data_IF_616053293066
#
_entry.id   IF_616053293066
#
_cell.length_a   1.000
_cell.length_b   1.000
_cell.length_c   1.000
_cell.angle_alpha   90.00
_cell.angle_beta   90.00
_cell.angle_gamma   90.00
#
_symmetry.space_group_name_H-M   'P 1'
#
loop_
_entity.id
_entity.type
_entity.pdbx_description
1 polymer ?
#
# COMPACT_ATOMS: atom_id res chain seq x y z
N UNK A 1 4.85 -72.31 14.58
CA UNK A 1 4.00 -71.00 14.11
C UNK A 1 3.18 -70.13 15.02
N UNK A 2 3.89 -69.52 15.70
CA UNK A 2 3.51 -68.73 16.52
C UNK A 2 4.06 -67.69 17.28
N UNK A 3 5.19 -67.38 16.61
CA UNK A 3 5.52 -65.86 16.90
C UNK A 3 5.87 -64.48 15.90
N UNK A 4 5.13 -64.77 14.74
CA UNK A 4 4.93 -63.69 13.59
C UNK A 4 4.01 -63.21 13.95
N UNK A 5 2.51 -63.41 14.55
CA UNK A 5 1.31 -63.38 14.19
C UNK A 5 1.24 -62.14 15.33
N UNK A 6 2.49 -62.03 16.35
CA UNK A 6 2.44 -60.95 17.60
C UNK A 6 3.20 -59.68 17.94
N UNK A 7 4.14 -59.84 16.43
CA UNK A 7 5.16 -58.77 15.98
C UNK A 7 4.09 -57.94 15.18
N UNK A 8 3.40 -58.48 13.97
CA UNK A 8 2.55 -57.59 12.82
C UNK A 8 1.46 -57.10 13.72
N UNK A 9 1.02 -57.60 15.12
CA UNK A 9 -0.04 -57.01 15.51
C UNK A 9 0.30 -55.55 16.03
N UNK A 10 1.45 -55.87 16.99
CA UNK A 10 1.99 -54.77 17.81
C UNK A 10 2.39 -53.74 16.79
N UNK A 11 2.76 -54.08 15.60
CA UNK A 11 3.37 -52.79 14.97
C UNK A 11 2.17 -52.34 14.21
N UNK A 12 1.37 -52.85 13.60
CA UNK A 12 -0.50 -52.53 13.58
C UNK A 12 -0.93 -51.24 14.23
N UNK A 13 -0.85 -51.98 15.98
CA UNK A 13 -1.38 -51.37 16.61
C UNK A 13 -0.23 -49.90 16.68
N UNK A 14 0.61 -49.77 16.96
CA UNK A 14 1.96 -48.42 17.21
C UNK A 14 1.29 -47.99 16.09
N UNK A 15 1.26 -47.96 14.35
CA UNK A 15 0.96 -47.23 13.22
C UNK A 15 -0.50 -46.53 13.65
N UNK A 16 -1.49 -47.43 13.93
CA UNK A 16 -3.05 -46.74 14.25
C UNK A 16 -2.72 -45.59 15.44
N UNK A 17 -1.73 -45.96 16.39
CA UNK A 17 -1.61 -45.26 17.47
C UNK A 17 -0.99 -43.74 17.45
N UNK A 18 -0.34 -43.57 16.29
CA UNK A 18 0.64 -42.70 15.88
C UNK A 18 0.09 -41.52 14.63
N UNK A 19 -1.02 -42.31 14.27
CA UNK A 19 -2.30 -41.94 13.65
C UNK A 19 -3.47 -41.35 14.10
N UNK A 20 -3.63 -42.05 15.02
CA UNK A 20 -4.57 -41.01 16.11
C UNK A 20 -3.63 -40.00 16.93
N UNK A 21 -2.82 -39.89 16.95
CA UNK A 21 -1.90 -39.25 18.12
C UNK A 21 -1.98 -37.45 16.85
N UNK A 22 -1.25 -37.74 16.26
CA UNK A 22 -1.38 -36.94 14.37
C UNK A 22 -2.65 -35.88 14.60
N UNK A 23 -3.90 -37.19 13.86
CA UNK A 23 -4.92 -36.16 14.00
C UNK A 23 -5.58 -35.62 15.18
N UNK A 24 -5.34 -36.32 16.25
CA UNK A 24 -5.76 -35.22 17.76
C UNK A 24 -5.27 -34.46 17.76
N UNK A 25 -3.50 -33.73 17.63
CA UNK A 25 -2.75 -32.87 16.82
C UNK A 25 -3.00 -32.11 16.31
N UNK A 26 -3.82 -32.27 14.88
CA UNK A 26 -4.29 -31.42 13.76
C UNK A 26 -5.21 -30.88 14.15
N UNK A 27 -6.51 -31.58 14.55
CA UNK A 27 -7.46 -31.45 15.52
C UNK A 27 -7.37 -30.28 16.45
N UNK A 28 -6.49 -30.21 17.28
CA UNK A 28 -5.99 -29.67 18.18
C UNK A 28 -5.50 -28.21 17.67
N UNK A 29 -4.47 -28.25 16.66
CA UNK A 29 -4.54 -26.65 15.94
C UNK A 29 -5.08 -26.08 15.55
N UNK A 30 -6.43 -26.77 14.83
CA UNK A 30 -7.83 -26.55 14.44
C UNK A 30 -8.48 -26.08 15.58
N UNK A 31 -8.90 -26.34 16.30
CA UNK A 31 -9.85 -25.95 16.92
C UNK A 31 -8.87 -24.72 17.97
N UNK A 32 -7.46 -24.86 18.02
CA UNK A 32 -6.68 -23.21 18.51
C UNK A 32 -6.56 -22.40 17.24
N UNK A 33 -6.92 -22.29 16.54
CA UNK A 33 -7.29 -21.61 15.22
C UNK A 33 -8.84 -21.14 14.87
N UNK A 34 -9.55 -22.10 15.45
CA UNK A 34 -11.11 -21.42 15.26
C UNK A 34 -11.62 -20.93 16.50
N UNK A 35 -10.75 -21.65 17.68
CA UNK A 35 -10.85 -20.48 19.22
C UNK A 35 -10.46 -19.36 19.30
N UNK A 36 -9.30 -18.80 18.24
CA UNK A 36 -8.51 -17.58 18.67
C UNK A 36 -10.21 -16.39 18.08
N UNK A 37 -11.21 -16.72 17.78
CA UNK A 37 -12.39 -15.88 16.79
C UNK A 37 -13.45 -15.42 17.63
N UNK A 38 -13.25 -15.59 18.98
CA UNK A 38 -14.38 -15.74 19.97
C UNK A 38 -14.14 -14.62 21.25
N UNK A 39 -13.64 -13.45 21.20
CA UNK A 39 -13.98 -12.23 21.89
C UNK A 39 -14.05 -10.90 21.28
N UNK A 40 -15.15 -11.00 20.21
CA UNK A 40 -15.32 -9.18 20.11
C UNK A 40 -16.11 -8.66 21.34
N UNK A 41 -15.58 -7.80 22.08
CA UNK A 41 -15.50 -6.95 23.05
C UNK A 41 -16.75 -6.28 22.36
N UNK A 42 -18.03 -6.97 22.94
CA UNK A 42 -19.49 -5.94 22.66
C UNK A 42 -19.13 -4.39 23.08
N UNK A 43 -18.13 -3.62 21.89
CA UNK A 43 -18.29 -2.40 22.04
C UNK A 43 -19.46 -1.78 21.90
N UNK A 44 -20.56 -1.59 22.46
CA UNK A 44 -21.36 -0.40 21.75
C UNK A 44 -21.14 0.31 20.77
N UNK A 45 -21.61 -0.15 19.51
CA UNK A 45 -21.36 0.54 17.94
C UNK A 45 -22.35 2.55 17.95
N UNK A 46 -21.68 3.05 19.33
CA UNK A 46 -21.42 4.52 18.53
C UNK A 46 -21.58 4.61 17.22
N UNK A 47 -22.93 5.36 16.49
CA UNK A 47 -22.64 5.47 15.17
C UNK A 47 -21.57 6.25 14.72
N UNK A 48 -20.13 5.53 14.32
CA UNK A 48 -18.58 6.31 14.21
C UNK A 48 -19.22 6.94 12.92
N UNK A 49 -18.98 8.28 12.88
CA UNK A 49 -19.16 9.00 11.61
C UNK A 49 -17.54 8.67 11.16
N UNK A 50 -17.74 8.00 10.05
CA UNK A 50 -16.70 7.75 9.68
C UNK A 50 -16.14 8.65 8.46
N UNK A 51 -15.41 9.92 8.68
CA UNK A 51 -14.87 10.99 8.16
C UNK A 51 -13.09 11.09 8.39
N UNK A 52 -12.96 11.59 7.15
CA UNK A 52 -11.13 11.89 7.00
C UNK A 52 -11.07 13.52 7.07
N UNK A 53 -10.38 14.36 7.40
CA UNK A 53 -9.34 13.63 8.60
C UNK A 53 -10.24 13.57 9.52
N UNK A 54 -9.39 12.97 10.56
CA UNK A 54 -10.07 12.80 11.84
C UNK A 54 -10.32 13.85 12.63
N UNK A 55 -11.37 13.86 13.82
CA UNK A 55 -11.49 14.90 14.35
C UNK A 55 -10.23 15.03 15.36
N UNK A 56 -9.71 13.68 15.89
CA UNK A 56 -8.65 14.11 17.22
C UNK A 56 -7.53 13.26 16.58
N UNK A 57 -6.36 13.44 16.77
CA UNK A 57 -5.22 12.42 16.28
C UNK A 57 -5.24 11.35 16.84
N UNK A 58 -5.64 10.90 17.97
CA UNK A 58 -5.51 9.88 18.77
C UNK A 58 -6.28 8.19 18.05
N UNK A 59 -7.42 9.04 17.26
CA UNK A 59 -8.50 8.14 16.77
C UNK A 59 -7.47 7.73 15.12
N UNK A 60 -6.77 7.91 15.24
CA UNK A 60 -5.75 7.21 13.90
C UNK A 60 -4.49 6.75 15.22
N UNK A 61 -4.01 7.20 16.15
CA UNK A 61 -2.79 6.44 16.71
C UNK A 61 -2.71 5.23 16.91
N UNK A 62 -1.64 4.24 16.06
CA UNK A 62 -1.56 2.95 16.27
C UNK A 62 -0.09 2.39 17.10
N UNK A 63 0.09 1.39 18.01
CA UNK A 63 1.17 0.93 18.37
C UNK A 63 2.06 2.24 18.91
N UNK A 64 3.13 2.31 17.46
CA UNK A 64 4.25 3.15 17.49
C UNK A 64 3.88 3.85 15.87
N UNK A 65 2.78 4.79 15.81
CA UNK A 65 2.44 5.39 14.79
C UNK A 65 1.46 5.26 14.69
N UNK A 66 0.67 5.97 13.44
CA UNK A 66 -0.93 6.72 12.93
C UNK A 66 -1.04 5.39 11.77
N UNK A 67 -2.55 5.47 11.79
CA UNK A 67 -2.81 4.16 10.61
C UNK A 67 -3.87 5.54 9.93
N UNK A 68 -3.32 5.75 8.55
CA UNK A 68 -4.20 6.76 7.83
C UNK A 68 -4.94 5.94 6.84
N UNK A 69 -5.62 4.91 6.98
CA UNK A 69 -6.92 4.18 6.13
C UNK A 69 -8.10 5.04 6.20
N UNK A 70 -8.38 5.50 4.52
CA UNK A 70 -9.68 6.07 4.52
C UNK A 70 -10.64 5.37 5.19
N UNK A 71 -11.42 6.24 6.30
CA UNK A 71 -12.66 5.81 6.66
C UNK A 71 -13.87 5.52 5.41
N UNK A 72 -14.42 4.99 5.16
CA UNK A 72 -15.00 5.25 4.09
C UNK A 72 -16.24 4.50 4.14
N UNK A 73 -17.34 4.80 3.73
CA UNK A 73 -18.90 4.08 3.48
C UNK A 73 -19.49 4.12 2.80
N UNK A 74 -19.80 2.46 2.06
CA UNK A 74 -20.71 2.92 0.74
C UNK A 74 -22.02 2.91 1.17
N UNK A 75 -22.76 3.40 -0.38
CA UNK A 75 -24.22 3.68 -0.05
C UNK A 75 -24.57 2.12 -0.09
N UNK A 76 -25.98 1.59 0.31
CA UNK A 76 -26.68 0.45 0.47
C UNK A 76 -27.30 -0.15 -0.45
N UNK A 77 -27.73 1.12 -0.96
CA UNK A 77 -28.61 1.29 -2.56
C UNK A 77 -27.99 0.44 -3.97
N UNK A 78 -26.68 0.97 -3.91
CA UNK A 78 -25.48 0.97 -4.94
C UNK A 78 -24.74 -0.14 -5.28
N UNK A 79 -25.44 -0.94 -4.06
CA UNK A 79 -24.35 -2.91 -3.64
C UNK A 79 -25.23 -3.40 -4.84
N UNK A 80 -26.56 -2.86 -5.29
CA UNK A 80 -27.94 -3.70 -5.89
C UNK A 80 -27.77 -3.42 -7.40
N UNK A 81 -27.44 -2.30 -7.74
CA UNK A 81 -27.37 -1.59 -9.14
C UNK A 81 -26.35 -1.11 -10.00
N UNK A 82 -24.75 -1.45 -9.09
CA UNK A 82 -23.82 -1.43 -10.08
C UNK A 82 -23.63 -1.41 -11.27
N UNK A 83 -23.91 -0.72 -12.01
CA UNK A 83 -23.54 -0.40 -13.56
C UNK A 83 -21.82 0.09 -13.87
N UNK A 84 -21.33 -1.03 -13.95
CA UNK A 84 -19.86 -1.07 -14.38
C UNK A 84 -19.70 -0.04 -15.52
N UNK A 85 -18.69 1.33 -15.44
CA UNK A 85 -18.82 2.61 -16.17
C UNK A 85 -18.34 1.60 -17.81
N UNK A 86 -18.60 1.72 -18.99
CA UNK A 86 -17.86 1.43 -20.37
C UNK A 86 -17.65 2.71 -21.44
N UNK A 87 -17.05 2.40 -22.10
CA UNK A 87 -15.87 3.01 -22.81
C UNK A 87 -15.86 2.47 -24.25
N UNK A 88 -16.21 3.18 -25.54
CA UNK A 88 -16.23 3.00 -26.79
C UNK A 88 -14.70 2.60 -27.09
N UNK A 89 -14.37 1.23 -27.59
CA UNK A 89 -13.21 0.80 -28.02
C UNK A 89 -12.37 1.88 -28.68
N UNK A 90 -13.35 2.63 -29.62
CA UNK A 90 -12.57 3.51 -30.47
C UNK A 90 -12.61 5.01 -30.16
N UNK A 91 -12.88 5.05 -28.85
CA UNK A 91 -12.51 6.46 -28.00
C UNK A 91 -11.07 6.39 -27.32
N UNK A 92 -11.01 5.83 -26.85
CA UNK A 92 -9.43 4.83 -26.26
C UNK A 92 -8.56 4.55 -26.98
N UNK A 93 -8.70 3.97 -28.63
CA UNK A 93 -7.65 3.72 -29.36
C UNK A 93 -8.09 3.92 -30.79
N UNK A 94 -7.28 3.77 -31.15
CA UNK A 94 -6.97 4.41 -32.75
C UNK A 94 -7.26 2.63 -33.76
N UNK A 95 -8.65 2.55 -33.77
CA UNK A 95 -9.27 1.12 -34.26
C UNK A 95 -10.24 1.12 -34.92
N UNK A 96 -10.58 0.52 -36.36
CA UNK A 96 -11.72 0.61 -37.12
C UNK A 96 -12.89 0.80 -36.26
N UNK A 97 -13.59 1.19 -36.77
CA UNK A 97 -15.55 1.34 -36.14
C UNK A 97 -16.21 0.11 -35.46
N UNK A 98 -16.20 0.13 -34.20
CA UNK A 98 -16.75 -1.22 -33.56
C UNK A 98 -17.79 -0.42 -32.56
N UNK A 99 -18.62 -1.32 -32.07
CA UNK A 99 -19.26 -1.07 -31.04
C UNK A 99 -19.04 -1.99 -29.77
N UNK A 100 -17.96 -2.32 -30.49
CA UNK A 100 -17.44 -3.05 -28.42
C UNK A 100 -16.85 -1.74 -27.43
N UNK A 101 -17.64 -2.32 -26.26
CA UNK A 101 -17.30 -1.29 -25.21
C UNK A 101 -16.55 -1.84 -23.80
N UNK A 102 -15.92 -1.33 -23.84
CA UNK A 102 -14.90 -1.87 -22.34
C UNK A 102 -15.33 -1.27 -21.16
N UNK A 103 -14.78 -1.81 -19.78
CA UNK A 103 -14.92 -1.05 -18.39
C UNK A 103 -13.43 -1.11 -18.05
N UNK A 104 -12.95 -0.32 -17.11
CA UNK A 104 -11.34 -0.19 -16.76
C UNK A 104 -10.91 -1.70 -16.56
N UNK A 105 -11.27 -2.48 -15.76
CA UNK A 105 -11.22 -4.28 -15.51
C UNK A 105 -11.03 -4.63 -16.73
N UNK A 106 -11.52 -4.19 -18.29
CA UNK A 106 -11.78 -5.50 -18.98
C UNK A 106 -10.47 -4.76 -19.65
N UNK A 107 -10.10 -3.43 -19.74
CA UNK A 107 -8.73 -3.03 -20.29
C UNK A 107 -7.26 -3.55 -19.41
N UNK A 108 -7.50 -4.43 -18.61
CA UNK A 108 -6.04 -4.88 -18.01
C UNK A 108 -5.87 -6.17 -19.19
N UNK A 109 -7.12 -6.67 -19.60
CA UNK A 109 -7.12 -8.07 -20.31
C UNK A 109 -6.91 -7.33 -22.03
N UNK A 110 -6.64 -6.64 -22.35
CA UNK A 110 -6.31 -6.16 -23.25
C UNK A 110 -5.32 -6.34 -24.26
N UNK A 111 -5.05 -6.75 -25.64
CA UNK A 111 -3.91 -7.47 -25.73
C UNK A 111 -2.76 -5.80 -26.00
N UNK A 112 -1.53 -6.56 -25.72
CA UNK A 112 -0.49 -5.30 -25.78
C UNK A 112 0.03 -4.80 -27.21
N UNK A 113 -0.75 -5.15 -28.37
CA UNK A 113 -0.94 -4.57 -29.66
C UNK A 113 -1.98 -3.63 -29.68
N UNK A 114 -3.13 -3.89 -29.08
CA UNK A 114 -3.83 -2.53 -28.77
C UNK A 114 -3.61 -1.50 -27.89
N UNK A 115 -2.87 -1.09 -26.66
CA UNK A 115 -1.95 -0.54 -26.29
C UNK A 115 -0.87 0.53 -27.01
N UNK A 116 -0.24 -0.36 -28.15
CA UNK A 116 0.33 0.59 -28.95
C UNK A 116 -0.24 1.21 -29.58
N UNK A 117 -1.56 1.23 -29.74
CA UNK A 117 -2.57 2.51 -30.78
C UNK A 117 -3.17 3.04 -29.71
N UNK A 118 -2.45 3.24 -28.24
CA UNK A 118 -3.92 4.28 -27.21
C UNK A 118 -4.00 5.43 -28.06
N UNK A 119 -5.15 6.20 -27.61
CA UNK A 119 -5.12 7.77 -28.08
C UNK A 119 -5.23 8.49 -26.22
N UNK A 120 -4.16 9.34 -26.68
CA UNK A 120 -3.60 10.23 -25.77
C UNK A 120 -3.82 11.39 -25.80
N UNK A 121 -4.87 12.03 -24.90
CA UNK A 121 -5.02 11.82 -23.69
C UNK A 121 -5.97 11.13 -22.67
N UNK A 122 -6.99 10.45 -23.90
CA UNK A 122 -8.41 9.56 -23.48
C UNK A 122 -8.38 8.68 -22.75
N UNK A 123 -7.29 7.62 -23.32
CA UNK A 123 -7.09 6.80 -22.35
C UNK A 123 -6.56 7.11 -21.00
N UNK A 124 -5.86 8.27 -20.54
CA UNK A 124 -5.74 8.27 -19.35
C UNK A 124 -6.64 8.90 -18.37
N UNK A 125 -8.12 9.23 -18.75
CA UNK A 125 -9.35 9.89 -18.54
C UNK A 125 -10.02 8.25 -17.75
N UNK A 126 -9.61 7.05 -18.16
CA UNK A 126 -10.06 6.10 -17.24
C UNK A 126 -9.36 5.61 -16.20
N UNK A 127 -8.04 6.34 -15.65
CA UNK A 127 -7.20 5.64 -14.99
C UNK A 127 -7.42 7.18 -13.72
N UNK A 128 -7.01 6.86 -12.44
CA UNK A 128 -6.17 5.20 -11.78
C UNK A 128 -7.84 4.35 -11.76
N UNK A 129 -8.88 5.33 -11.73
CA UNK A 129 -10.50 4.79 -11.59
C UNK A 129 -11.34 5.98 -12.10
N UNK A 130 -11.94 5.30 -12.88
CA UNK A 130 -12.85 6.64 -13.83
C UNK A 130 -14.54 6.65 -12.24
N UNK A 131 -13.97 6.84 -10.74
CA UNK A 131 -15.11 7.19 -10.11
C UNK A 131 -14.86 8.79 -10.06
N UNK A 132 -16.39 9.16 -9.15
CA UNK A 132 -16.90 10.80 -9.06
C UNK A 132 -15.93 11.08 -7.73
N UNK A 133 -14.34 11.44 -8.46
CA UNK A 133 -13.21 10.98 -7.22
C UNK A 133 -14.08 12.73 -5.83
N UNK A 134 -13.91 13.63 -6.85
CA UNK A 134 -14.48 14.96 -6.42
C UNK A 134 -15.61 15.26 -5.37
N UNK A 135 -16.57 14.36 -5.41
CA UNK A 135 -17.50 14.04 -5.09
C UNK A 135 -17.22 12.80 -3.83
N UNK A 136 -16.76 11.83 -4.00
CA UNK A 136 -15.94 10.93 -2.99
C UNK A 136 -15.18 11.63 -1.96
N UNK A 137 -14.51 12.31 -1.99
CA UNK A 137 -13.40 13.33 -1.58
C UNK A 137 -14.62 14.40 -0.33
N UNK A 138 -15.27 15.19 -1.36
CA UNK A 138 -16.48 16.11 -0.38
C UNK A 138 -17.20 15.22 0.65
N UNK A 139 -17.94 14.08 0.07
CA UNK A 139 -18.31 12.73 0.84
C UNK A 139 -17.94 12.45 2.14
N UNK A 140 -16.77 11.95 2.02
CA UNK A 140 -15.43 11.61 3.18
C UNK A 140 -14.79 12.54 4.26
N UNK A 141 -15.07 13.68 3.64
CA UNK A 141 -14.51 14.66 4.22
C UNK A 141 -15.78 15.63 5.66
N UNK A 142 -16.68 14.86 4.91
CA UNK A 142 -17.88 15.03 5.88
C UNK A 142 -18.64 14.41 6.50
N UNK A 143 -18.45 12.62 6.29
CA UNK A 143 -18.43 11.86 7.04
C UNK A 143 -19.87 11.34 6.33
N UNK A 144 -20.31 11.44 5.05
CA UNK A 144 -21.18 10.88 4.09
C UNK A 144 -20.79 9.62 3.68
N UNK A 145 -21.79 8.66 2.77
CA UNK A 145 -21.28 7.63 2.08
C UNK A 145 -21.28 8.08 0.80
N UNK A 146 -20.33 7.27 0.37
CA UNK A 146 -20.45 7.65 -1.14
C UNK A 146 -20.91 6.27 -2.02
N UNK A 147 -21.21 6.98 -3.04
CA UNK A 147 -21.47 5.58 -4.33
C UNK A 147 -20.44 4.91 -4.57
N UNK A 148 -19.19 5.12 -4.88
CA UNK A 148 -17.87 3.77 -4.92
C UNK A 148 -16.57 4.09 -3.92
N UNK A 149 -16.59 2.66 -3.60
CA UNK A 149 -15.60 2.66 -2.79
C UNK A 149 -13.85 3.07 -3.82
N UNK A 150 -13.17 4.09 -2.77
CA UNK A 150 -11.76 3.87 -3.80
C UNK A 150 -11.72 2.29 -3.62
N UNK A 151 -10.72 1.68 -4.73
CA UNK A 151 -9.63 0.25 -4.63
C UNK A 151 -8.14 0.59 -3.71
N UNK A 152 -8.40 2.03 -3.47
CA UNK A 152 -6.57 2.45 -3.41
C UNK A 152 -6.94 2.23 -1.92
N UNK A 153 -7.92 2.40 -1.36
CA UNK A 153 -8.00 2.34 -0.15
C UNK A 153 -7.56 1.50 1.13
N UNK A 154 -6.43 1.01 0.67
CA UNK A 154 -5.34 0.04 1.26
C UNK A 154 -4.88 0.53 3.06
N UNK A 155 -4.73 -0.17 4.24
CA UNK A 155 -4.61 -0.29 5.41
C UNK A 155 -2.56 0.47 5.26
N UNK A 156 -2.47 2.05 5.35
CA UNK A 156 -0.83 2.20 5.61
C UNK A 156 -1.17 2.93 6.80
N UNK A 157 0.48 2.04 7.13
CA UNK A 157 0.85 2.83 8.45
C UNK A 157 2.09 3.90 8.32
N UNK A 158 1.73 5.61 9.10
CA UNK A 158 3.03 5.94 9.18
C UNK A 158 3.62 5.75 10.40
N UNK A 159 4.72 5.11 10.10
CA UNK A 159 5.49 4.68 10.90
C UNK A 159 6.30 5.65 11.86
N UNK A 160 6.94 7.14 10.95
CA UNK A 160 7.32 8.30 11.44
C UNK A 160 6.99 9.10 10.96
N UNK A 161 6.46 10.24 11.46
CA UNK A 161 6.70 11.84 11.14
C UNK A 161 7.51 12.64 11.27
N UNK A 162 7.58 13.70 10.48
CA UNK A 162 8.62 14.87 10.15
C UNK A 162 8.32 15.56 11.72
N UNK A 163 9.77 15.60 12.45
CA UNK A 163 9.88 16.30 13.69
C UNK A 163 9.97 18.04 13.45
N UNK A 164 9.80 18.27 12.23
CA UNK A 164 11.02 19.68 12.18
C UNK A 164 10.00 20.45 11.03
N UNK A 165 9.01 19.79 10.14
CA UNK A 165 8.12 20.97 9.38
C UNK A 165 7.10 19.78 9.88
N UNK A 166 5.99 21.16 10.14
CA UNK A 166 4.61 20.93 10.67
C UNK A 166 4.23 20.37 11.88
N UNK A 167 5.51 20.25 12.65
CA UNK A 167 5.77 19.47 14.07
C UNK A 167 5.31 21.00 15.31
N UNK A 168 4.46 20.15 16.43
CA UNK A 168 4.24 21.48 17.74
C UNK A 168 4.18 22.66 16.76
N UNK A 169 2.67 22.94 16.17
CA UNK A 169 2.68 23.97 15.99
C UNK A 169 3.72 24.99 14.68
N UNK A 170 4.03 24.57 14.19
CA UNK A 170 4.94 25.38 13.27
C UNK A 170 4.05 25.62 12.22
N UNK A 171 4.26 26.59 11.66
CA UNK A 171 3.74 27.49 10.52
C UNK A 171 4.47 27.93 9.35
N UNK A 172 4.40 26.65 7.75
CA UNK A 172 4.51 27.77 6.74
C UNK A 172 4.18 27.50 5.81
N UNK A 173 4.30 28.68 4.88
CA UNK A 173 3.84 28.93 3.66
C UNK A 173 3.66 28.38 2.85
N UNK A 174 4.65 27.45 2.42
CA UNK A 174 5.01 26.51 1.59
C UNK A 174 5.78 24.73 2.20
N UNK A 175 4.70 23.97 2.03
CA UNK A 175 5.72 22.73 2.02
C UNK A 175 5.16 21.89 1.06
N UNK A 176 6.77 21.74 0.93
CA UNK A 176 7.53 20.74 -0.29
C UNK A 176 7.08 19.54 0.00
N UNK A 177 6.31 18.46 -0.50
CA UNK A 177 6.68 17.48 -0.26
C UNK A 177 7.57 16.27 -1.23
N UNK A 178 8.53 15.87 -0.91
CA UNK A 178 9.34 14.78 -2.13
C UNK A 178 9.65 13.42 -2.02
N UNK A 179 8.50 13.20 -3.41
CA UNK A 179 8.59 11.43 -3.24
C UNK A 179 9.85 11.00 -3.61
N UNK A 180 10.86 10.29 -2.23
CA UNK A 180 12.43 10.05 -2.74
C UNK A 180 12.29 8.55 -2.58
N UNK A 181 13.31 7.77 -3.06
CA UNK A 181 13.56 6.32 -3.23
C UNK A 181 14.10 5.79 -1.74
N UNK A 182 13.89 5.07 -1.25
CA UNK A 182 14.26 4.78 0.18
C UNK A 182 16.17 4.68 -0.10
N UNK A 183 17.07 4.52 -0.95
CA UNK A 183 18.10 4.29 -1.32
C UNK A 183 18.64 5.59 -2.01
N UNK A 184 17.65 6.50 -1.78
CA UNK A 184 18.12 8.04 -2.50
C UNK A 184 18.59 8.89 -1.50
N UNK A 185 19.69 8.57 -0.89
CA UNK A 185 20.13 9.37 0.45
C UNK A 185 21.17 10.58 0.41
N UNK A 186 21.84 10.49 -1.33
CA UNK A 186 22.64 11.41 -1.89
C UNK A 186 22.16 12.30 -2.44
N UNK A 187 20.55 12.29 -3.16
CA UNK A 187 19.72 13.02 -3.79
C UNK A 187 19.11 13.71 -2.93
N UNK A 188 18.59 13.01 -1.64
CA UNK A 188 17.92 13.76 -0.33
C UNK A 188 19.04 15.06 0.11
N UNK A 189 20.24 14.69 0.57
CA UNK A 189 21.40 15.42 0.86
C UNK A 189 21.57 16.53 0.03
N UNK A 190 21.38 16.43 -1.22
CA UNK A 190 21.63 17.54 -2.35
C UNK A 190 20.56 18.47 -2.55
N UNK A 191 18.92 17.43 -2.57
CA UNK A 191 17.70 18.44 -2.27
C UNK A 191 17.94 19.46 -0.84
N UNK A 192 18.71 18.66 -0.07
CA UNK A 192 18.52 19.77 1.23
C UNK A 192 19.54 20.45 1.08
N UNK A 193 20.87 20.38 0.43
CA UNK A 193 21.79 21.63 0.66
C UNK A 193 20.92 22.75 -0.44
N UNK A 194 20.34 22.29 -1.57
CA UNK A 194 19.96 23.14 -2.42
C UNK A 194 18.63 24.48 -1.64
N UNK A 195 17.85 23.54 -0.91
CA UNK A 195 16.50 23.66 -0.64
C UNK A 195 17.15 25.12 1.04
N UNK A 196 18.34 24.59 1.51
CA UNK A 196 19.43 25.63 2.71
C UNK A 196 19.31 27.09 1.61
N UNK A 197 19.92 26.66 0.49
CA UNK A 197 20.79 28.34 -0.15
C UNK A 197 19.29 28.74 -0.72
N UNK A 198 18.32 28.60 -1.40
CA UNK A 198 17.22 28.82 -1.34
C UNK A 198 16.36 29.87 -0.11
N UNK A 199 16.55 29.40 1.03
CA UNK A 199 16.13 29.64 1.90
C UNK A 199 17.18 30.58 2.69
N UNK A 200 18.05 31.23 2.26
CA UNK A 200 19.24 32.27 2.48
C UNK A 200 18.87 33.23 1.35
N UNK A 201 17.89 32.77 0.43
CA UNK A 201 17.79 34.12 -0.43
C UNK A 201 16.36 34.62 0.01
N UNK A 202 15.72 34.04 0.01
CA UNK A 202 14.39 34.20 0.50
C UNK A 202 13.93 34.28 1.90
N UNK A 203 14.71 34.55 2.81
CA UNK A 203 14.57 34.24 4.48
C UNK A 203 13.00 34.84 4.68
N UNK A 204 11.98 35.34 4.34
CA UNK A 204 10.94 35.79 4.44
C UNK A 204 9.76 34.71 4.06
N UNK A 205 10.56 33.57 3.37
CA UNK A 205 9.53 32.31 3.12
C UNK A 205 9.81 31.85 3.80
N UNK A 206 8.54 30.82 5.38
CA UNK A 206 8.95 29.64 5.47
C UNK A 206 8.48 28.58 5.00
N UNK A 207 9.62 27.86 4.23
CA UNK A 207 9.00 26.73 3.41
C UNK A 207 9.94 25.67 4.34
N UNK A 208 8.95 24.46 4.34
CA UNK A 208 9.02 22.73 5.06
C UNK A 208 9.64 22.29 3.93
N UNK A 209 10.33 21.28 4.12
CA UNK A 209 10.80 19.83 2.84
C UNK A 209 10.52 18.53 3.83
N UNK A 210 9.60 18.08 3.56
CA UNK A 210 9.71 16.54 3.65
C UNK A 210 9.76 15.66 2.40
N UNK A 211 10.67 14.33 3.07
CA UNK A 211 10.71 13.42 1.95
C UNK A 211 9.66 12.01 2.81
N UNK A 212 8.71 11.40 1.54
CA UNK A 212 8.15 10.73 1.48
C UNK A 212 8.61 9.74 1.35
N UNK A 213 8.81 8.08 2.05
CA UNK A 213 9.39 7.05 2.05
C UNK A 213 8.58 5.79 2.25
N UNK A 214 8.40 4.95 2.24
CA UNK A 214 8.16 3.23 2.07
C UNK A 214 9.73 2.69 2.96
N UNK A 215 8.90 1.65 3.49
CA UNK A 215 10.41 0.63 3.75
C UNK A 215 11.00 -0.22 2.84
N UNK A 216 12.07 -0.51 2.81
CA UNK A 216 12.90 -1.32 1.84
C UNK A 216 12.50 -3.00 1.47
N UNK A 217 12.44 -3.49 0.43
CA UNK A 217 12.44 -4.47 -0.74
C UNK A 217 13.31 -5.44 0.41
N UNK A 218 13.01 -6.65 0.79
CA UNK A 218 13.42 -7.65 1.63
C UNK A 218 14.48 -8.24 0.52
N UNK A 219 14.12 -8.98 -0.74
CA UNK A 219 14.46 -9.67 -1.50
C UNK A 219 14.08 -9.23 -2.86
N UNK A 220 15.07 -9.48 -4.03
CA UNK A 220 14.83 -9.70 -5.34
C UNK A 220 15.53 -8.49 -6.47
N UNK A 221 16.59 -8.30 -5.44
CA UNK A 221 17.55 -7.02 -6.53
C UNK A 221 16.76 -6.36 -7.49
N UNK A 222 17.29 -6.51 -8.41
CA UNK A 222 16.73 -5.14 -9.59
C UNK A 222 15.48 -5.81 -10.31
N UNK A 223 15.57 -6.68 -9.56
CA UNK A 223 14.31 -7.52 -10.47
C UNK A 223 12.96 -7.61 -10.06
N UNK A 224 11.93 -7.23 -11.21
CA UNK A 224 10.52 -7.04 -10.40
C UNK A 224 9.67 -8.18 -11.28
N UNK A 225 8.72 -8.49 -10.90
CA UNK A 225 7.87 -9.71 -11.25
C UNK A 225 6.75 -8.82 -11.13
N UNK A 226 5.76 -8.79 -12.19
CA UNK A 226 4.29 -7.97 -12.53
C UNK A 226 3.54 -8.87 -13.02
N UNK A 227 2.79 -9.76 -12.62
CA UNK A 227 2.08 -10.90 -13.23
C UNK A 227 2.56 -11.47 -13.73
N UNK A 228 3.80 -12.33 -13.82
CA UNK A 228 4.63 -13.03 -15.04
C UNK A 228 5.50 -11.83 -15.93
N UNK A 229 5.08 -10.85 -15.83
CA UNK A 229 6.37 -9.89 -16.13
C UNK A 229 7.71 -9.52 -15.74
N UNK A 230 8.31 -10.06 -16.00
CA UNK A 230 9.70 -10.20 -15.71
C UNK A 230 10.39 -8.56 -15.83
N UNK A 231 10.96 -7.32 -14.94
CA UNK A 231 11.39 -6.29 -15.66
C UNK A 231 12.82 -6.30 -14.68
N UNK A 232 13.76 -6.10 -15.46
CA UNK A 232 15.28 -5.65 -14.81
C UNK A 232 15.38 -4.56 -14.78
N UNK A 233 15.55 -3.56 -13.57
CA UNK A 233 15.75 -2.30 -13.67
C UNK A 233 17.25 -1.74 -13.90
N UNK A 234 17.55 -1.41 -14.89
CA UNK A 234 19.22 -0.87 -15.16
C UNK A 234 19.63 0.34 -14.60
N UNK A 235 21.13 0.37 -14.88
CA UNK A 235 21.84 1.70 -14.12
C UNK A 235 21.69 1.64 -12.46
N UNK A 236 22.35 3.00 -11.90
CA UNK A 236 22.68 3.15 -10.71
C UNK A 236 21.17 2.33 -9.70
N UNK A 237 20.33 2.97 -10.15
CA UNK A 237 19.33 2.78 -9.40
C UNK A 237 19.16 0.99 -9.09
N UNK A 238 19.21 0.41 -10.44
CA UNK A 238 18.91 -1.08 -10.30
C UNK A 238 20.49 -1.81 -9.45
N UNK A 239 21.77 -1.03 -9.66
CA UNK A 239 22.86 -1.57 -8.94
C UNK A 239 22.47 -1.30 -7.42
N UNK A 240 22.02 -0.31 -6.97
CA UNK A 240 21.95 -0.14 -6.04
C UNK A 240 21.10 -1.35 -5.28
N UNK A 241 20.13 -1.60 -5.49
CA UNK A 241 18.67 -2.57 -5.47
C UNK A 241 19.86 -4.05 -5.45
N UNK A 242 20.43 -4.21 -6.07
CA UNK A 242 21.05 -5.37 -6.54
C UNK A 242 22.46 -5.60 -4.98
N UNK A 243 23.02 -4.67 -4.79
CA UNK A 243 23.96 -3.79 -3.62
C UNK A 243 23.33 -4.41 -2.49
N UNK A 244 21.71 -4.24 -2.22
CA UNK A 244 21.08 -4.08 -0.92
C UNK A 244 20.07 -4.87 -1.00
N UNK A 245 20.26 -5.79 -1.90
CA UNK A 245 19.57 -7.25 -1.86
C UNK A 245 19.97 -8.53 -0.66
N UNK A 246 18.67 -8.73 0.59
CA UNK A 246 18.40 -8.83 1.36
C UNK A 246 19.34 -8.38 2.93
N UNK A 247 19.25 -6.42 2.59
CA UNK A 247 19.91 -5.97 3.41
C UNK A 247 19.16 -5.04 4.14
N UNK A 248 17.94 -5.09 4.31
CA UNK A 248 16.83 -4.23 4.90
C UNK A 248 17.13 -3.60 6.21
N UNK A 249 17.65 -4.52 6.89
CA UNK A 249 18.21 -4.10 8.28
C UNK A 249 19.16 -2.92 8.16
N UNK A 250 19.77 -3.16 7.49
CA UNK A 250 20.83 -2.13 7.37
C UNK A 250 21.01 -1.19 6.87
N UNK A 251 19.61 -1.75 5.01
CA UNK A 251 19.20 -0.12 4.90
C UNK A 251 18.25 0.93 5.80
N UNK A 252 17.47 -0.15 6.91
CA UNK A 252 16.93 1.12 7.66
C UNK A 252 17.02 1.73 8.94
N UNK A 253 18.82 0.87 9.29
CA UNK A 253 19.37 1.38 10.27
C UNK A 253 19.99 2.95 9.46
N UNK A 254 20.00 2.95 8.65
CA UNK A 254 21.04 4.49 7.65
C UNK A 254 19.73 5.14 8.00
N UNK A 255 18.35 4.82 7.20
CA UNK A 255 17.11 5.57 7.54
C UNK A 255 17.12 5.91 8.93
N UNK A 256 17.16 5.23 9.77
CA UNK A 256 17.08 5.97 10.98
C UNK A 256 17.78 6.66 11.47
N UNK A 257 19.36 6.71 11.14
CA UNK A 257 20.27 7.71 11.87
C UNK A 257 19.65 9.15 10.92
N UNK A 258 19.22 9.05 9.42
CA UNK A 258 19.00 9.87 8.69
C UNK A 258 17.66 10.78 9.03
N UNK A 259 17.15 10.03 9.86
CA UNK A 259 15.59 10.45 10.39
C UNK A 259 15.95 11.18 11.88
N UNK A 260 16.88 10.87 12.48
CA UNK A 260 17.26 11.43 13.88
C UNK A 260 18.45 12.80 13.40
N UNK A 261 19.12 12.79 12.34
CA UNK A 261 20.17 13.88 11.88
C UNK A 261 19.25 14.64 10.98
N UNK A 262 18.07 14.82 10.51
CA UNK A 262 17.63 15.69 9.78
C UNK A 262 15.84 15.82 10.21
N UNK A 263 15.23 15.32 10.91
CA UNK A 263 14.05 15.31 11.15
C UNK A 263 12.80 15.61 10.19
N UNK A 264 13.27 15.61 8.93
CA UNK A 264 12.41 15.46 7.69
C UNK A 264 11.98 14.64 6.75
N UNK A 265 11.73 13.70 7.61
CA UNK A 265 11.41 11.79 6.75
C UNK A 265 10.14 11.78 7.37
N UNK A 266 9.11 11.48 6.44
CA UNK A 266 7.82 10.78 6.47
C UNK A 266 8.46 9.29 6.01
N UNK A 267 7.83 8.33 6.81
CA UNK A 267 8.13 7.00 6.43
C UNK A 267 6.30 6.24 7.11
N UNK A 268 6.45 5.29 5.82
CA UNK A 268 5.70 4.60 5.80
C UNK A 268 5.15 2.87 5.29
N UNK A 269 4.70 1.89 6.14
CA UNK A 269 4.75 0.77 5.99
C UNK A 269 4.75 -0.03 4.60
N UNK A 270 5.11 0.39 3.47
CA UNK A 270 4.59 -0.34 2.44
C UNK A 270 6.16 -0.98 2.31
N UNK A 271 6.32 -1.37 0.88
CA UNK A 271 7.51 -1.47 -0.14
C UNK A 271 7.54 -0.56 -0.97
N UNK A 272 8.66 0.42 -0.69
CA UNK A 272 9.13 1.62 -1.76
C UNK A 272 9.85 1.21 -3.18
N UNK A 273 9.06 1.05 -3.67
CA UNK A 273 8.80 0.63 -5.12
C UNK A 273 8.30 1.57 -6.61
N UNK A 274 8.61 1.49 -7.03
CA UNK A 274 8.06 2.11 -8.31
C UNK A 274 6.29 1.86 -8.42
N UNK A 275 6.34 0.77 -8.37
CA UNK A 275 4.87 0.31 -8.57
C UNK A 275 3.99 0.75 -7.26
N UNK A 276 4.53 0.61 -6.14
CA UNK A 276 4.03 1.15 -5.26
C UNK A 276 4.15 3.03 -4.87
N UNK A 277 4.33 3.76 -6.15
CA UNK A 277 4.25 5.08 -6.13
C UNK A 277 2.88 5.73 -5.84
N UNK A 278 1.55 5.10 -6.22
CA UNK A 278 0.52 5.21 -5.80
C UNK A 278 0.01 5.95 -3.83
N UNK A 279 0.49 4.65 -3.30
CA UNK A 279 0.76 4.60 -1.77
C UNK A 279 1.26 5.68 -1.33
N UNK A 280 2.35 5.70 -2.09
CA UNK A 280 3.45 6.84 -1.76
C UNK A 280 2.66 8.31 -1.92
N UNK A 281 1.74 8.19 -2.46
CA UNK A 281 0.84 9.93 -3.22
C UNK A 281 -0.40 9.95 -2.16
N UNK A 282 -0.98 9.15 -1.98
CA UNK A 282 -1.92 8.78 -0.84
C UNK A 282 -1.57 9.18 0.31
#
# INVERSE_FOLDING_TARGET
MRRKITISFKISVLLTGLFVLNFTMQLWRLNKVIGGFGEKSHVSASYQICRWPPQRVEDIQFVAGYNITLCVRLEASELMTRRQKTYPLTHLFQVSRTNLEVSFDDLAALPRTLWKRAKYPEVYRTYPQDVPLKQIVEAVKVGLTVTNMPEYNFPIHILQTSSTVCSRNTKHDLVIVVKSGILGWDDRMAFRAFMQRERSRCPQLNVGVVFSLGMPRIQGGRMFNREGNIISLSGISGDMLEQFDGKEDVVMERINREIEDFGDIVLADYEDTYFNLTWKTI
#
